data_IF_197413832397
#
_entry.id   IF_197413832397
#
_cell.length_a   1.000
_cell.length_b   1.000
_cell.length_c   1.000
_cell.angle_alpha   90.00
_cell.angle_beta   90.00
_cell.angle_gamma   90.00
#
_symmetry.space_group_name_H-M   'P 1'
#
loop_
_entity.id
_entity.type
_entity.pdbx_description
1 polymer ?
#
# COMPACT_ATOMS: atom_id res chain seq x y z
N UNK A 1 13.18 -22.79 6.35
CA UNK A 1 12.97 -22.02 5.26
C UNK A 1 14.28 -21.32 4.87
N UNK A 2 14.22 -21.35 3.85
CA UNK A 2 15.96 -20.31 3.33
C UNK A 2 15.75 -19.15 3.33
N UNK A 3 16.70 -18.50 3.45
CA UNK A 3 16.53 -17.01 3.53
C UNK A 3 16.33 -16.44 2.19
N UNK A 4 16.56 -17.20 1.11
CA UNK A 4 16.39 -16.64 -0.15
C UNK A 4 14.71 -16.64 -0.70
N UNK A 5 13.93 -17.71 0.12
CA UNK A 5 12.76 -18.20 -0.16
C UNK A 5 11.83 -17.13 0.41
N UNK A 6 12.21 -16.91 1.70
CA UNK A 6 11.82 -15.49 2.26
C UNK A 6 11.41 -14.35 1.83
N UNK A 7 13.16 -13.71 1.25
CA UNK A 7 13.00 -12.72 0.36
C UNK A 7 12.31 -12.25 -0.80
N UNK A 8 12.28 -13.64 -1.62
CA UNK A 8 11.30 -13.91 -2.89
C UNK A 8 9.58 -13.93 -2.06
N UNK A 9 9.19 -14.65 -2.16
CA UNK A 9 7.97 -14.33 -0.89
C UNK A 9 7.49 -12.92 -0.48
N UNK A 10 8.09 -12.72 0.58
CA UNK A 10 8.05 -10.80 0.98
C UNK A 10 8.30 -9.97 -0.09
N UNK A 11 9.18 -9.96 -1.42
CA UNK A 11 9.21 -9.28 -2.14
C UNK A 11 7.88 -9.41 -3.28
N UNK A 12 7.48 -10.52 -3.41
CA UNK A 12 6.20 -10.48 -4.10
C UNK A 12 4.99 -9.69 -3.54
N UNK A 13 4.78 -10.18 -2.42
CA UNK A 13 3.80 -9.51 -1.98
C UNK A 13 3.58 -8.46 -1.71
N UNK A 14 4.95 -7.63 -1.49
CA UNK A 14 5.06 -6.40 -1.76
C UNK A 14 4.85 -5.58 -2.85
N UNK A 15 5.74 -6.21 -3.50
CA UNK A 15 5.87 -5.44 -5.57
C UNK A 15 4.55 -5.73 -5.94
N UNK A 16 3.61 -6.62 -6.23
CA UNK A 16 2.47 -6.58 -6.50
C UNK A 16 1.36 -5.64 -6.03
N UNK A 17 0.86 -5.63 -5.15
CA UNK A 17 -0.22 -4.93 -4.44
C UNK A 17 0.52 -3.43 -4.68
N UNK A 18 1.85 -3.13 -3.86
CA UNK A 18 2.35 -1.70 -4.14
C UNK A 18 2.02 -1.43 -5.71
N UNK A 19 2.42 -2.35 -6.78
CA UNK A 19 2.45 -1.47 -8.13
C UNK A 19 1.11 -1.36 -8.57
N UNK A 20 0.28 -2.60 -7.98
CA UNK A 20 -1.45 -2.09 -8.66
C UNK A 20 -1.52 -0.78 -7.66
N UNK A 21 -1.36 -0.25 -6.91
CA UNK A 21 -1.51 1.04 -5.93
C UNK A 21 -0.87 2.34 -7.32
N UNK A 22 0.20 2.39 -6.82
CA UNK A 22 1.27 3.08 -7.17
C UNK A 22 0.28 3.19 -8.84
N UNK A 23 0.44 2.13 -9.97
CA UNK A 23 -0.42 2.69 -11.28
C UNK A 23 -2.23 2.58 -11.15
N UNK A 24 -2.70 2.97 -10.02
CA UNK A 24 -4.36 2.54 -9.90
C UNK A 24 -4.57 1.92 -10.99
N UNK A 25 -4.36 0.70 -10.70
CA UNK A 25 -4.72 -0.46 -11.36
C UNK A 25 -6.43 -0.81 -10.89
N UNK A 26 -7.55 -0.42 -11.67
CA UNK A 26 -8.63 -0.39 -11.46
C UNK A 26 -9.33 0.11 -10.80
N UNK A 27 -8.18 1.32 -10.28
CA UNK A 27 -8.90 2.29 -9.11
C UNK A 27 -8.69 2.15 -7.82
N UNK A 28 -7.36 1.10 -7.31
CA UNK A 28 -7.24 1.02 -6.13
C UNK A 28 -7.05 1.67 -5.11
N UNK A 29 -5.98 3.18 -5.91
CA UNK A 29 -5.80 4.01 -5.02
C UNK A 29 -6.80 4.97 -4.43
N UNK A 30 -7.61 4.98 -5.92
CA UNK A 30 -9.56 6.22 -5.60
C UNK A 30 -9.91 5.13 -3.88
N UNK A 31 -9.59 4.20 -4.73
CA UNK A 31 -10.53 2.75 -3.46
C UNK A 31 -10.00 3.34 -1.97
N UNK A 32 -8.64 3.34 -1.77
CA UNK A 32 -8.03 3.30 -0.95
C UNK A 32 -8.89 4.63 -0.06
N UNK A 33 -8.83 5.70 -0.64
CA UNK A 33 -9.02 7.35 -0.54
C UNK A 33 -10.16 7.13 0.25
N UNK A 34 -11.59 6.58 -0.52
CA UNK A 34 -12.95 6.35 0.10
C UNK A 34 -13.33 5.64 1.02
N UNK A 35 -12.30 4.62 1.18
CA UNK A 35 -12.22 3.80 2.08
C UNK A 35 -11.50 4.53 3.67
N UNK A 36 -10.72 5.07 3.72
CA UNK A 36 -9.79 6.18 4.59
C UNK A 36 -10.68 7.37 5.07
N UNK A 37 -12.10 7.57 3.94
CA UNK A 37 -12.83 8.98 3.98
C UNK A 37 -13.70 8.63 5.06
N UNK A 38 -14.46 7.10 4.81
CA UNK A 38 -15.45 6.34 5.41
C UNK A 38 -14.98 6.06 6.75
N UNK A 39 -13.81 5.38 7.00
CA UNK A 39 -13.47 5.03 8.10
C UNK A 39 -13.38 6.65 9.12
N UNK A 40 -12.76 7.66 8.97
CA UNK A 40 -12.95 9.07 9.00
C UNK A 40 -13.94 9.31 9.98
N UNK A 41 -15.00 8.97 8.89
CA UNK A 41 -16.92 9.52 9.37
C UNK A 41 -17.02 8.51 10.39
N UNK A 42 -16.40 7.23 10.72
CA UNK A 42 -17.00 6.42 11.72
C UNK A 42 -16.61 6.65 12.57
N UNK A 43 -15.00 6.75 12.50
CA UNK A 43 -14.11 7.82 13.57
C UNK A 43 -15.04 9.20 14.72
N UNK A 44 -15.57 9.45 13.86
CA UNK A 44 -16.17 11.20 14.10
C UNK A 44 -17.36 11.03 15.01
N UNK A 45 -18.25 10.30 14.38
CA UNK A 45 -19.11 9.69 15.16
C UNK A 45 -19.49 9.03 16.10
N UNK A 46 -18.27 7.96 16.15
CA UNK A 46 -18.14 7.09 17.67
C UNK A 46 -17.70 8.13 18.21
N UNK A 47 -17.35 9.26 18.38
CA UNK A 47 -16.43 10.62 19.37
C UNK A 47 -17.71 11.37 19.61
N UNK A 48 -18.68 11.49 18.76
CA UNK A 48 -19.81 12.47 18.93
C UNK A 48 -19.51 13.95 17.98
N UNK A 49 -18.73 14.07 17.34
CA UNK A 49 -18.01 15.17 16.72
C UNK A 49 -18.92 15.26 15.21
N UNK A 50 -19.38 16.59 15.37
CA UNK A 50 -20.03 16.57 14.27
C UNK A 50 -19.53 17.47 13.23
N UNK A 51 -17.91 17.96 13.22
CA UNK A 51 -17.08 18.64 12.29
C UNK A 51 -16.83 18.20 11.26
N UNK A 52 -16.42 18.88 10.19
CA UNK A 52 -15.87 18.78 9.00
C UNK A 52 -14.59 17.05 9.04
N UNK A 53 -15.02 16.59 7.78
CA UNK A 53 -14.19 15.16 8.13
C UNK A 53 -12.89 15.49 7.47
N UNK A 54 -11.90 15.74 8.26
CA UNK A 54 -10.35 15.94 7.96
C UNK A 54 -9.65 14.67 7.25
N UNK A 55 -9.68 15.61 5.62
CA UNK A 55 -9.37 14.24 5.11
C UNK A 55 -7.37 14.40 4.87
N UNK A 56 -7.22 13.22 5.37
CA UNK A 56 -5.60 12.91 5.96
C UNK A 56 -4.85 12.58 4.46
N UNK A 57 -5.19 11.46 4.08
CA UNK A 57 -4.46 10.71 2.47
C UNK A 57 -5.22 10.94 1.24
N UNK A 58 -4.69 11.72 0.21
CA UNK A 58 -5.10 11.29 -1.03
C UNK A 58 -4.97 10.13 -1.68
N UNK A 59 -5.68 9.45 -3.04
CA UNK A 59 -5.46 9.08 -3.88
C UNK A 59 -3.98 9.31 -4.53
N UNK A 60 -3.64 10.43 -4.58
CA UNK A 60 -2.07 10.67 -5.37
C UNK A 60 -1.23 10.28 -3.93
N UNK A 61 -0.92 10.25 -2.81
CA UNK A 61 -0.18 10.22 -1.47
C UNK A 61 0.04 8.96 -1.55
N UNK A 62 -1.37 7.76 -1.63
CA UNK A 62 -1.66 6.69 -2.01
C UNK A 62 -0.78 5.76 -2.85
N UNK A 63 -0.77 6.24 -4.06
CA UNK A 63 -0.29 5.97 -5.19
C UNK A 63 1.55 6.41 -4.79
N UNK A 64 2.12 7.29 -4.53
CA UNK A 64 3.11 7.43 -3.83
C UNK A 64 3.61 6.53 -2.97
N UNK A 65 3.22 5.88 -2.21
CA UNK A 65 3.10 5.18 -0.98
C UNK A 65 3.45 3.51 -1.66
N UNK A 66 2.16 3.65 -2.38
CA UNK A 66 2.10 2.06 -3.27
C UNK A 66 3.79 2.44 -4.05
N UNK A 67 4.18 3.34 -4.84
CA UNK A 67 5.14 2.99 -5.38
C UNK A 67 6.45 2.88 -4.82
N UNK A 68 6.31 3.37 -3.38
CA UNK A 68 7.66 3.43 -2.58
C UNK A 68 7.43 1.85 -1.85
N UNK A 69 6.68 0.99 -1.88
CA UNK A 69 6.66 -0.20 -1.51
C UNK A 69 6.67 -1.38 -2.62
N UNK A 70 6.23 -0.60 -3.66
CA UNK A 70 6.55 -1.74 -5.07
C UNK A 70 8.28 -1.80 -5.17
N UNK A 71 8.80 -0.68 -4.92
CA UNK A 71 10.57 -0.87 -5.09
C UNK A 71 10.74 -1.32 -4.14
N UNK A 72 10.65 -1.66 -3.26
CA UNK A 72 11.08 -2.20 -1.83
C UNK A 72 10.92 -3.99 -1.85
N UNK A 73 9.77 -3.85 -2.60
CA UNK A 73 9.42 -5.95 -3.06
C UNK A 73 10.52 -6.09 -4.41
N UNK A 74 10.29 -4.94 -5.32
CA UNK A 74 11.73 -5.41 -6.03
C UNK A 74 13.13 -5.96 -5.91
N UNK A 75 13.08 -4.51 -4.39
CA UNK A 75 14.66 -4.69 -3.98
C UNK A 75 14.70 -6.06 -3.50
N UNK A 76 13.93 -6.37 -2.05
CA UNK A 76 13.87 -7.75 -1.78
C UNK A 76 13.07 -9.02 -3.22
N UNK A 77 13.08 -8.93 -3.91
CA UNK A 77 13.12 -10.12 -5.00
C UNK A 77 14.74 -10.02 -5.78
N UNK A 78 15.73 -8.88 -5.75
CA UNK A 78 16.62 -8.80 -6.25
C UNK A 78 17.87 -9.65 -5.34
N UNK A 79 17.81 -9.81 -4.21
CA UNK A 79 18.39 -10.17 -3.10
C UNK A 79 18.18 -11.67 -2.81
N UNK A 80 16.68 -11.64 -3.04
CA UNK A 80 16.38 -13.23 -3.01
C UNK A 80 17.23 -13.94 -4.00
N UNK A 81 17.07 -13.65 -5.83
CA UNK A 81 17.30 -14.15 -6.70
C UNK A 81 18.84 -14.20 -7.09
N UNK A 82 19.68 -12.73 -6.36
CA UNK A 82 21.05 -13.23 -6.04
C UNK A 82 21.54 -14.16 -4.92
N UNK A 83 20.77 -14.68 -3.77
CA UNK A 83 21.35 -15.32 -2.75
C UNK A 83 20.83 -17.05 -3.80
N UNK A 84 20.01 -17.03 -4.73
CA UNK A 84 20.03 -18.23 -5.31
C UNK A 84 20.89 -18.87 -6.46
N UNK A 85 21.91 -17.66 -6.78
CA UNK A 85 22.34 -17.66 -8.38
C UNK A 85 23.91 -17.93 -7.66
#
# INVERSE_FOLDING_TARGET
MSTAFGLLALGLAAAVPGGWIAFNVRGSAASLERWGDSNAELRMHARGDLGPVERRMSARLHRLLGAVVALCGCVLILGGLLELA
#
